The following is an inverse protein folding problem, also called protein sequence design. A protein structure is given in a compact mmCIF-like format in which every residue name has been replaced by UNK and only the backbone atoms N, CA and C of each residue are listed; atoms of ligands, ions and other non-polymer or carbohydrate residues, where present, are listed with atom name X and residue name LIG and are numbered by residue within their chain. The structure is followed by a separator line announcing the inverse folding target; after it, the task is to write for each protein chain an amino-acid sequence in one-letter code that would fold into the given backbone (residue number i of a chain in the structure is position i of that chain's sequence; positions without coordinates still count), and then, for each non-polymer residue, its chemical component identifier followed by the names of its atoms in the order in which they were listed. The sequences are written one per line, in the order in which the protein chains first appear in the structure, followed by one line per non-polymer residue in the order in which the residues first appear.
data_IF_777466724707
#
_entry.id   IF_777466724707
#
_cell.length_a   1.000
_cell.length_b   1.000
_cell.length_c   1.000
_cell.angle_alpha   90.00
_cell.angle_beta   90.00
_cell.angle_gamma   90.00
#
_symmetry.space_group_name_H-M   'P 1'
#
loop_
_entity.id
_entity.type
_entity.pdbx_description
1 polymer ?
#
# COMPACT_ATOMS: atom_id res chain seq x y z
N UNK A 1 -38.64 -11.43 0.85
CA UNK A 1 -37.00 -12.33 1.36
C UNK A 1 -36.01 -11.22 1.61
N UNK A 2 -36.09 -11.09 3.32
CA UNK A 2 -35.43 -10.03 3.84
C UNK A 2 -33.42 -10.45 3.50
N UNK A 3 -33.37 -8.73 3.69
CA UNK A 3 -31.97 -8.51 3.05
C UNK A 3 -30.89 -8.34 4.07
N UNK A 4 -30.90 -9.61 4.80
CA UNK A 4 -29.80 -9.82 5.79
C UNK A 4 -28.24 -8.92 5.81
N UNK A 5 -28.07 -8.64 4.32
CA UNK A 5 -26.57 -8.12 3.84
C UNK A 5 -26.21 -6.95 4.50
N UNK A 6 -27.24 -5.97 5.32
CA UNK A 6 -26.39 -4.99 5.90
C UNK A 6 -26.73 -4.89 7.08
N UNK A 7 -26.88 -6.09 7.89
CA UNK A 7 -26.83 -6.59 9.38
C UNK A 7 -25.93 -7.35 9.69
N UNK A 8 -24.86 -7.16 8.22
CA UNK A 8 -23.68 -8.13 8.84
C UNK A 8 -21.86 -7.27 8.54
N UNK A 9 -21.78 -7.21 9.60
CA UNK A 9 -20.00 -6.54 9.36
C UNK A 9 -19.26 -6.85 8.81
N UNK A 10 -19.33 -6.54 7.60
CA UNK A 10 -18.72 -7.45 6.03
C UNK A 10 -16.70 -6.67 6.53
N UNK A 11 -15.73 -6.78 6.34
CA UNK A 11 -14.35 -6.22 5.91
C UNK A 11 -14.86 -5.55 5.05
N UNK A 12 -14.68 -4.40 4.97
CA UNK A 12 -14.15 -3.36 3.54
C UNK A 12 -12.87 -2.59 3.53
N UNK A 13 -12.53 -2.83 2.73
CA UNK A 13 -10.52 -2.53 2.51
C UNK A 13 -10.67 -1.36 0.91
N UNK A 14 -10.03 -0.40 1.03
CA UNK A 14 -9.42 0.28 0.06
C UNK A 14 -8.73 -0.67 -0.86
N UNK A 15 -8.14 -1.52 0.15
CA UNK A 15 -7.19 -1.94 -0.67
C UNK A 15 -7.23 -2.98 -1.68
N UNK A 16 -6.68 -3.09 -3.40
CA UNK A 16 -7.25 -3.64 -4.57
C UNK A 16 -6.74 -5.08 -4.72
N UNK A 17 -7.38 -6.01 -4.58
CA UNK A 17 -7.41 -7.38 -4.54
C UNK A 17 -6.30 -8.40 -5.33
N UNK A 18 -6.15 -6.80 -6.81
CA UNK A 18 -5.23 -7.14 -7.79
C UNK A 18 -4.59 -6.62 -7.55
N UNK A 19 -2.90 -6.59 -7.80
CA UNK A 19 -1.70 -5.45 -7.37
C UNK A 19 -1.53 -4.45 -8.37
N UNK A 20 -1.50 -4.77 -9.60
CA UNK A 20 -1.44 -4.11 -10.42
C UNK A 20 -0.12 -3.27 -11.13
N UNK A 21 0.94 -4.22 -10.49
CA UNK A 21 2.14 -4.46 -10.31
C UNK A 21 3.34 -2.87 -11.64
N UNK A 22 2.79 -3.77 -12.73
CA UNK A 22 3.54 -2.57 -13.94
C UNK A 22 3.20 -0.93 -13.82
N UNK A 23 2.06 -0.70 -13.01
CA UNK A 23 2.27 0.82 -13.00
C UNK A 23 2.48 1.20 -11.54
N UNK A 24 2.11 0.19 -10.24
CA UNK A 24 2.32 0.82 -8.95
C UNK A 24 3.78 0.48 -9.03
N UNK A 25 4.39 -0.29 -9.19
CA UNK A 25 6.11 -0.25 -8.55
C UNK A 25 7.03 0.31 -9.31
N UNK A 26 6.73 1.37 -10.57
CA UNK A 26 7.33 2.88 -10.93
C UNK A 26 7.00 3.65 -9.95
N UNK A 27 5.62 4.17 -9.69
CA UNK A 27 4.96 5.12 -8.94
C UNK A 27 5.99 4.98 -7.49
N UNK A 28 5.93 3.54 -7.20
CA UNK A 28 6.39 3.37 -5.38
C UNK A 28 8.08 3.87 -5.42
N UNK A 29 8.51 3.12 -6.35
CA UNK A 29 10.09 3.60 -6.76
C UNK A 29 10.16 5.03 -6.83
N UNK A 30 9.52 5.75 -7.64
CA UNK A 30 10.08 7.19 -7.60
C UNK A 30 9.54 7.79 -6.16
N UNK A 31 8.76 7.20 -5.51
CA UNK A 31 8.22 8.17 -4.15
C UNK A 31 9.17 7.94 -3.33
N UNK A 32 10.20 6.70 -3.26
CA UNK A 32 10.94 6.29 -2.21
C UNK A 32 12.70 6.96 -2.71
N UNK A 33 12.99 7.88 -4.14
CA UNK A 33 14.09 8.03 -4.61
C UNK A 33 13.62 9.50 -4.04
N UNK A 34 12.33 10.21 -4.58
CA UNK A 34 12.11 11.56 -4.28
C UNK A 34 12.56 11.49 -2.40
N UNK A 35 12.44 11.20 -1.84
CA UNK A 35 12.12 11.15 -0.30
C UNK A 35 13.57 10.62 0.38
N UNK A 36 14.90 10.06 -0.48
CA UNK A 36 15.97 10.03 -0.59
C UNK A 36 16.26 7.98 0.74
N UNK A 37 15.02 7.85 0.54
CA UNK A 37 14.76 6.85 1.40
C UNK A 37 16.21 5.48 2.11
N UNK A 38 16.63 5.66 0.44
CA UNK A 38 17.89 4.35 0.72
C UNK A 38 19.05 5.27 1.69
N UNK A 39 19.33 6.51 1.89
CA UNK A 39 20.10 7.45 2.61
C UNK A 39 19.44 7.31 3.72
N UNK A 40 18.29 7.56 3.92
CA UNK A 40 17.88 7.70 5.39
C UNK A 40 17.95 6.67 6.29
N UNK A 41 17.64 5.05 5.43
CA UNK A 41 18.07 3.71 6.06
C UNK A 41 19.84 3.59 6.04
N UNK A 42 20.81 4.04 5.60
CA UNK A 42 22.24 4.15 5.63
C UNK A 42 22.21 4.98 6.89
N UNK A 43 21.96 6.28 7.16
CA UNK A 43 22.38 6.87 8.39
C UNK A 43 21.72 5.67 9.77
N UNK A 44 20.30 5.38 9.61
CA UNK A 44 20.19 5.23 10.63
C UNK A 44 20.29 3.94 11.16
N UNK A 45 21.34 3.19 10.12
CA UNK A 45 22.37 1.67 10.07
C UNK A 45 23.41 2.54 10.42
N UNK A 46 23.96 3.26 10.47
CA UNK A 46 25.55 3.70 11.34
C UNK A 46 25.71 3.58 12.74
N UNK A 47 25.49 2.43 13.05
CA UNK A 47 26.30 2.03 14.38
C UNK A 47 27.67 2.80 14.65
#
# INVERSE_FOLDING_TARGET
MSDYKKTLNLPHTDFPMRGNLAKREPEMLAAWNRIELYKKIREQSKG
#
